data_IF_647081899114
#
_entry.id   IF_647081899114
#
_cell.length_a   1.000
_cell.length_b   1.000
_cell.length_c   1.000
_cell.angle_alpha   90.00
_cell.angle_beta   90.00
_cell.angle_gamma   90.00
#
_symmetry.space_group_name_H-M   'P 1'
#
loop_
_entity.id
_entity.type
_entity.pdbx_description
1 polymer ?
#
# COMPACT_ATOMS: atom_id res chain seq x y z
N UNK A 1 -10.25 13.45 -32.74
CA UNK A 1 -10.87 12.91 -31.55
C UNK A 1 -11.52 13.67 -30.83
N UNK A 2 -12.98 13.45 -30.12
CA UNK A 2 -13.68 14.33 -29.69
C UNK A 2 -14.37 13.54 -28.10
N UNK A 3 -13.78 14.13 -26.88
CA UNK A 3 -13.81 13.59 -25.78
C UNK A 3 -15.28 13.38 -25.54
N UNK A 4 -15.79 12.82 -24.62
CA UNK A 4 -17.01 12.12 -24.31
C UNK A 4 -17.30 12.32 -23.26
N UNK A 5 -16.44 11.51 -22.26
CA UNK A 5 -16.45 11.53 -20.93
C UNK A 5 -14.98 11.55 -20.12
N UNK A 6 -14.91 11.66 -18.75
CA UNK A 6 -14.03 11.11 -17.82
C UNK A 6 -14.23 10.07 -16.74
N UNK A 7 -13.34 9.07 -16.83
CA UNK A 7 -13.82 7.90 -15.37
C UNK A 7 -12.64 7.91 -14.42
N UNK A 8 -12.77 8.39 -13.68
CA UNK A 8 -12.04 8.45 -12.59
C UNK A 8 -11.54 7.78 -11.36
N UNK A 9 -10.98 7.49 -11.08
CA UNK A 9 -11.07 6.60 -9.77
C UNK A 9 -9.83 6.58 -8.94
N UNK A 10 -10.00 7.54 -7.77
CA UNK A 10 -9.07 7.92 -7.08
C UNK A 10 -8.97 7.47 -5.27
N UNK A 11 -7.66 7.05 -5.20
CA UNK A 11 -6.79 6.15 -4.15
C UNK A 11 -7.34 5.34 -3.86
N UNK A 12 -7.81 4.51 -5.04
CA UNK A 12 -8.12 2.95 -5.02
C UNK A 12 -6.73 1.66 -5.63
N UNK A 13 -6.73 0.96 -4.62
CA UNK A 13 -5.30 0.42 -5.03
C UNK A 13 -5.60 -0.70 -6.64
N UNK A 14 -4.75 -0.25 -7.48
CA UNK A 14 -4.91 -1.00 -8.78
C UNK A 14 -4.90 -2.31 -8.67
N UNK A 15 -4.39 -2.98 -7.90
CA UNK A 15 -4.28 -4.48 -7.40
C UNK A 15 -5.70 -5.36 -7.85
N UNK A 16 -6.74 -4.70 -7.34
CA UNK A 16 -8.21 -5.42 -7.49
C UNK A 16 -8.67 -4.45 -8.28
N UNK A 17 -10.11 -5.00 -9.20
CA UNK A 17 -11.26 -4.65 -9.65
C UNK A 17 -12.34 -4.22 -8.72
N UNK A 18 -12.04 -4.88 -7.40
CA UNK A 18 -13.44 -4.60 -6.71
C UNK A 18 -13.11 -3.57 -6.25
N UNK A 19 -13.66 -2.30 -6.40
CA UNK A 19 -13.82 -1.21 -5.80
C UNK A 19 -13.77 0.13 -7.02
N UNK A 20 -13.40 -0.39 -7.98
CA UNK A 20 -12.93 0.68 -9.31
C UNK A 20 -14.56 0.98 -10.12
N UNK A 21 -14.95 1.61 -9.26
CA UNK A 21 -16.30 1.97 -9.76
C UNK A 21 -16.81 2.41 -10.85
N UNK A 22 -15.48 3.77 -11.25
CA UNK A 22 -15.70 4.21 -12.46
C UNK A 22 -15.28 2.94 -13.47
N UNK A 23 -14.38 2.55 -13.23
CA UNK A 23 -14.15 1.73 -14.48
C UNK A 23 -15.14 0.50 -14.61
N UNK A 24 -15.68 -0.10 -13.99
CA UNK A 24 -17.02 -0.92 -13.92
C UNK A 24 -17.70 -0.24 -14.88
N UNK A 25 -18.47 1.48 -14.51
CA UNK A 25 -18.88 2.13 -15.39
C UNK A 25 -18.37 2.56 -16.81
N UNK A 26 -17.05 2.44 -17.06
CA UNK A 26 -16.77 2.63 -18.32
C UNK A 26 -16.86 1.41 -19.40
N UNK A 27 -17.09 -0.09 -18.64
CA UNK A 27 -16.85 -1.22 -19.25
C UNK A 27 -18.55 -1.03 -19.20
N UNK A 28 -19.05 -0.98 -18.67
CA UNK A 28 -20.69 -1.15 -18.71
C UNK A 28 -21.57 0.08 -19.81
N UNK A 29 -21.01 1.14 -20.22
CA UNK A 29 -21.01 2.24 -20.91
C UNK A 29 -21.00 1.54 -22.40
N UNK A 30 -19.24 0.91 -22.54
CA UNK A 30 -18.68 0.35 -23.61
C UNK A 30 -19.65 -0.87 -24.07
N UNK A 31 -20.20 -1.37 -23.37
CA UNK A 31 -21.27 -2.50 -23.78
C UNK A 31 -22.42 -2.10 -24.22
N UNK A 32 -22.70 -0.93 -23.64
CA UNK A 32 -24.54 -0.46 -24.44
C UNK A 32 -24.48 0.00 -25.77
N UNK A 33 -25.47 -0.94 -26.43
CA UNK A 33 -25.69 -0.83 -27.95
C UNK A 33 -25.96 0.81 -28.21
N UNK A 34 -26.08 1.81 -27.57
CA UNK A 34 -25.44 3.28 -27.81
C UNK A 34 -24.23 3.84 -28.27
N UNK A 35 -23.43 2.98 -27.84
CA UNK A 35 -21.61 3.50 -28.38
C UNK A 35 -21.57 4.64 -28.02
N UNK A 36 -21.23 5.02 -26.60
CA UNK A 36 -21.44 6.39 -26.18
C UNK A 36 -19.86 7.07 -26.53
N UNK A 37 -19.16 6.24 -26.91
CA UNK A 37 -17.35 6.17 -27.28
C UNK A 37 -16.92 4.88 -28.47
N UNK A 38 -16.04 5.03 -28.78
CA UNK A 38 -14.88 4.49 -29.71
C UNK A 38 -13.54 3.71 -29.27
N UNK A 39 -13.07 5.12 -28.04
CA UNK A 39 -11.69 5.05 -27.45
C UNK A 39 -11.47 5.41 -26.01
N UNK A 40 -10.94 4.48 -25.44
CA UNK A 40 -10.24 4.95 -24.60
C UNK A 40 -8.99 5.27 -24.34
N UNK A 41 -8.58 6.39 -23.75
CA UNK A 41 -7.59 7.24 -23.58
C UNK A 41 -6.81 6.37 -22.26
N UNK A 42 -5.65 6.23 -21.75
CA UNK A 42 -5.02 5.45 -20.77
C UNK A 42 -4.14 6.02 -20.34
N UNK A 43 -3.18 6.71 -19.50
CA UNK A 43 -1.99 7.36 -19.51
C UNK A 43 -1.16 5.99 -19.61
N UNK A 44 -1.14 4.78 -18.74
CA UNK A 44 0.10 3.87 -19.17
C UNK A 44 -1.20 2.10 -18.59
N UNK A 45 -0.52 1.51 -18.58
CA UNK A 45 -0.69 0.46 -18.84
C UNK A 45 -1.09 -0.49 -17.42
N UNK A 46 -0.56 0.25 -16.38
CA UNK A 46 -0.53 -0.10 -14.91
C UNK A 46 -1.98 1.02 -14.51
N UNK A 47 -2.82 1.88 -15.34
CA UNK A 47 -3.50 2.53 -14.51
C UNK A 47 -5.33 1.86 -15.48
N UNK A 48 -4.88 1.06 -16.40
CA UNK A 48 -5.80 0.63 -16.61
C UNK A 48 -6.30 -0.56 -16.14
N UNK A 49 -5.49 -1.63 -15.29
CA UNK A 49 -5.40 -1.93 -14.38
C UNK A 49 -4.16 -3.02 -14.03
N UNK A 50 -3.66 -2.67 -12.69
CA UNK A 50 -2.80 -3.73 -12.14
C UNK A 50 -2.92 -5.02 -11.68
N UNK A 51 -3.59 -5.39 -12.36
CA UNK A 51 -4.93 -6.94 -12.53
C UNK A 51 -4.11 -7.98 -13.49
N UNK A 52 -4.31 -9.04 -12.67
CA UNK A 52 -3.72 -10.36 -13.40
C UNK A 52 -4.17 -10.33 -15.02
N UNK A 53 -3.07 -10.77 -15.58
CA UNK A 53 -2.90 -10.53 -17.23
C UNK A 53 -4.27 -11.37 -18.00
N UNK A 54 -4.35 -12.08 -17.41
CA UNK A 54 -5.90 -12.97 -17.78
C UNK A 54 -6.76 -11.79 -17.75
N UNK A 55 -7.19 -10.95 -16.46
CA UNK A 55 -8.29 -10.38 -16.22
C UNK A 55 -8.28 -9.32 -17.13
N UNK A 56 -7.26 -8.71 -17.42
CA UNK A 56 -6.59 -7.35 -18.18
C UNK A 56 -6.67 -7.61 -19.30
N UNK A 57 -6.50 -9.13 -20.24
CA UNK A 57 -7.18 -9.72 -21.36
C UNK A 57 -8.65 -9.84 -21.68
N UNK A 58 -9.10 -10.18 -20.69
CA UNK A 58 -10.71 -10.19 -20.39
C UNK A 58 -11.11 -9.16 -20.86
N UNK A 59 -10.78 -7.84 -19.93
CA UNK A 59 -11.60 -6.57 -20.25
C UNK A 59 -11.06 -6.02 -21.84
N UNK A 60 -9.99 -6.12 -21.75
CA UNK A 60 -9.55 -5.82 -23.41
C UNK A 60 -10.28 -6.48 -24.36
N UNK A 61 -10.36 -7.84 -24.60
CA UNK A 61 -11.45 -8.60 -25.45
C UNK A 61 -13.06 -8.69 -25.52
N UNK A 62 -13.30 -7.60 -24.28
CA UNK A 62 -15.10 -7.65 -24.01
C UNK A 62 -14.60 -6.11 -24.68
N UNK A 63 -13.52 -5.30 -24.48
CA UNK A 63 -13.76 -3.79 -25.37
C UNK A 63 -13.77 -4.27 -27.08
N UNK A 64 -13.12 -4.94 -27.32
CA UNK A 64 -12.64 -5.01 -28.71
C UNK A 64 -13.64 -5.59 -29.64
N UNK A 65 -14.65 -6.56 -28.97
CA UNK A 65 -15.93 -7.61 -29.42
C UNK A 65 -16.90 -6.65 -29.03
N UNK A 66 -16.67 -5.06 -28.78
CA UNK A 66 -18.15 -4.22 -28.82
C UNK A 66 -17.56 -3.20 -29.15
N UNK A 67 -16.22 -3.12 -30.38
CA UNK A 67 -15.41 -2.06 -31.26
C UNK A 67 -15.03 -1.25 -30.49
N UNK A 68 -14.61 -0.88 -29.46
CA UNK A 68 -13.86 -0.19 -28.62
C UNK A 68 -12.59 -0.24 -28.41
N UNK A 69 -11.64 0.53 -28.86
CA UNK A 69 -10.10 0.72 -28.59
C UNK A 69 -9.94 1.16 -27.67
N UNK A 70 -8.39 0.76 -27.20
CA UNK A 70 -7.52 1.27 -25.72
C UNK A 70 -6.73 1.89 -26.57
N UNK A 71 -6.24 2.96 -26.20
CA UNK A 71 -4.53 3.60 -26.29
C UNK A 71 -3.98 4.00 -25.25
N UNK A 72 -2.87 4.10 -25.29
CA UNK A 72 -2.05 4.21 -23.57
C UNK A 72 -0.91 5.41 -24.33
N UNK A 73 -1.36 6.45 -23.68
CA UNK A 73 -0.65 7.95 -23.81
C UNK A 73 1.03 7.47 -23.42
N UNK A 74 1.05 7.01 -22.63
CA UNK A 74 3.06 7.17 -22.03
C UNK A 74 3.72 5.79 -22.73
N UNK A 75 3.31 4.78 -23.42
CA UNK A 75 3.86 4.07 -24.50
C UNK A 75 3.32 4.22 -25.90
N UNK A 76 4.63 4.84 -26.66
CA UNK A 76 4.78 4.72 -28.09
C UNK A 76 4.40 3.55 -28.80
N UNK A 77 3.24 2.59 -28.66
CA UNK A 77 2.72 1.77 -28.91
C UNK A 77 1.36 2.31 -30.21
N UNK A 78 2.01 1.93 -31.24
CA UNK A 78 0.72 2.45 -32.33
C UNK A 78 0.15 0.96 -32.69
N UNK A 79 0.05 0.56 -32.14
CA UNK A 79 -1.31 -0.54 -32.51
C UNK A 79 -0.55 -2.04 -33.08
N UNK A 80 0.70 -2.19 -33.48
CA UNK A 80 1.29 -2.91 -34.81
C UNK A 80 1.75 -3.99 -33.78
N UNK A 81 1.46 -5.19 -34.86
CA UNK A 81 1.94 -6.66 -34.33
C UNK A 81 3.02 -6.78 -32.93
N UNK A 82 4.01 -5.92 -33.11
CA UNK A 82 5.09 -5.94 -31.99
C UNK A 82 4.60 -4.99 -30.62
N UNK A 83 3.62 -4.56 -30.87
CA UNK A 83 3.01 -4.17 -29.38
C UNK A 83 2.68 -5.41 -28.77
N UNK A 84 1.84 -6.35 -29.40
CA UNK A 84 1.29 -7.26 -28.47
C UNK A 84 2.55 -8.17 -28.13
N UNK A 85 3.22 -8.44 -28.94
CA UNK A 85 4.69 -9.58 -28.14
C UNK A 85 5.46 -8.51 -27.19
N UNK A 86 5.27 -7.42 -27.02
CA UNK A 86 6.36 -6.70 -26.27
C UNK A 86 5.19 -6.49 -24.97
N UNK A 87 4.16 -6.17 -24.83
CA UNK A 87 3.23 -6.23 -23.51
C UNK A 87 3.39 -7.32 -22.25
N UNK A 88 3.46 -8.77 -23.10
CA UNK A 88 3.31 -9.42 -22.07
C UNK A 88 4.60 -9.18 -21.23
N UNK A 89 5.79 -9.21 -22.22
CA UNK A 89 7.24 -8.74 -21.83
C UNK A 89 7.27 -7.82 -20.37
N UNK A 90 6.54 -6.77 -21.13
CA UNK A 90 6.79 -5.50 -20.22
C UNK A 90 6.20 -5.62 -18.85
N UNK A 91 4.91 -6.55 -19.13
CA UNK A 91 4.19 -6.97 -17.87
C UNK A 91 4.80 -7.89 -16.61
N UNK A 92 5.68 -9.11 -17.52
CA UNK A 92 6.70 -10.06 -16.69
C UNK A 92 7.51 -9.22 -16.35
N UNK A 93 8.04 -8.32 -16.63
CA UNK A 93 9.10 -7.64 -16.29
C UNK A 93 8.69 -6.57 -15.35
N UNK A 94 7.91 -6.09 -15.08
CA UNK A 94 7.27 -5.55 -13.84
C UNK A 94 6.53 -6.58 -12.39
N UNK A 95 6.07 -7.57 -12.93
CA UNK A 95 5.54 -8.42 -11.94
C UNK A 95 7.27 -8.78 -11.45
N UNK A 96 8.34 -9.41 -12.25
CA UNK A 96 9.98 -9.39 -11.62
C UNK A 96 10.34 -8.51 -10.80
N UNK A 97 10.12 -7.56 -11.20
CA UNK A 97 10.87 -5.93 -10.49
C UNK A 97 9.89 -6.19 -9.32
N UNK A 98 8.60 -6.18 -8.84
CA UNK A 98 7.59 -6.52 -7.86
C UNK A 98 8.31 -7.49 -7.32
N UNK A 99 8.58 -8.81 -7.43
CA UNK A 99 8.84 -9.83 -6.50
C UNK A 99 10.06 -9.70 -6.29
N UNK A 100 10.78 -9.48 -6.47
CA UNK A 100 12.78 -8.63 -6.68
C UNK A 100 12.67 -7.83 -5.23
N UNK A 101 11.71 -6.44 -5.68
CA UNK A 101 11.88 -5.51 -4.45
C UNK A 101 11.24 -6.06 -3.32
N UNK A 102 9.85 -7.05 -3.20
CA UNK A 102 9.48 -7.80 -2.01
C UNK A 102 10.77 -8.95 -1.31
N UNK A 103 11.69 -9.47 -2.28
CA UNK A 103 12.65 -10.09 -1.48
C UNK A 103 13.78 -8.66 -0.60
N UNK A 104 13.84 -7.76 -1.38
CA UNK A 104 14.95 -6.41 -0.86
C UNK A 104 14.15 -6.35 0.38
N UNK A 105 12.68 -5.80 0.63
CA UNK A 105 12.48 -5.86 2.03
C UNK A 105 12.23 -6.64 3.06
N UNK A 106 11.42 -8.00 2.47
CA UNK A 106 11.90 -9.35 3.48
C UNK A 106 13.21 -9.25 3.86
N UNK A 107 14.33 -9.40 3.47
CA UNK A 107 15.80 -9.27 3.66
C UNK A 107 15.69 -8.34 4.77
N UNK A 108 15.43 -6.97 4.26
CA UNK A 108 15.44 -6.00 5.58
C UNK A 108 14.69 -5.93 6.45
N UNK A 109 13.83 -6.45 6.89
CA UNK A 109 12.91 -7.37 7.69
C UNK A 109 13.42 -8.02 8.38
N UNK A 110 13.92 -9.48 8.08
CA UNK A 110 14.84 -10.14 8.81
C UNK A 110 16.19 -10.12 8.96
N UNK A 111 16.82 -9.08 8.73
CA UNK A 111 18.46 -8.25 9.06
C UNK A 111 17.83 -6.98 10.28
N UNK A 112 16.53 -6.68 10.37
CA UNK A 112 16.66 -5.64 11.81
C UNK A 112 15.96 -6.88 12.59
N UNK A 113 15.26 -7.59 12.21
CA UNK A 113 14.85 -9.08 13.54
C UNK A 113 15.83 -9.31 14.22
N UNK A 114 17.04 -10.00 13.10
CA UNK A 114 18.05 -10.82 13.60
C UNK A 114 18.89 -9.67 14.83
N UNK A 115 18.56 -8.64 14.78
CA UNK A 115 19.22 -7.30 15.60
C UNK A 115 18.62 -7.07 17.23
N UNK A 116 17.24 -7.30 16.98
CA UNK A 116 16.06 -7.12 18.03
C UNK A 116 15.31 -5.96 17.52
N UNK A 117 15.38 -5.65 16.64
CA UNK A 117 14.89 -4.40 16.11
C UNK A 117 13.66 -4.52 15.59
N UNK A 118 12.98 -3.43 16.21
CA UNK A 118 11.35 -3.30 15.73
C UNK A 118 11.39 -3.11 13.67
N UNK A 119 10.72 -4.44 13.31
CA UNK A 119 10.48 -4.15 11.87
C UNK A 119 9.54 -3.07 11.15
N UNK A 120 8.75 -2.28 12.11
CA UNK A 120 8.43 -1.09 11.47
C UNK A 120 6.16 -1.81 11.59
N UNK A 121 5.84 -0.75 11.27
CA UNK A 121 3.83 -0.32 11.59
C UNK A 121 4.02 -0.17 13.17
N UNK A 122 2.86 -0.04 13.87
CA UNK A 122 2.45 0.65 14.58
C UNK A 122 2.27 -0.98 15.79
N UNK A 123 3.12 -0.68 17.23
CA UNK A 123 3.42 -1.44 18.14
C UNK A 123 2.24 -1.83 18.79
N UNK A 124 2.32 -3.29 19.19
CA UNK A 124 1.31 -3.85 20.04
C UNK A 124 0.81 -3.05 21.47
N UNK A 125 -0.47 -2.91 21.95
CA UNK A 125 -1.03 -2.44 22.59
C UNK A 125 -0.37 -2.69 23.98
N UNK A 126 0.31 -1.73 24.77
CA UNK A 126 1.18 -2.26 25.89
C UNK A 126 2.59 -1.83 25.92
N UNK A 127 2.90 -1.61 24.36
CA UNK A 127 4.35 -1.35 24.07
C UNK A 127 4.23 0.02 23.44
N UNK A 128 5.02 0.26 23.95
CA UNK A 128 5.60 2.13 22.74
C UNK A 128 7.08 1.75 22.13
N UNK A 129 7.70 2.31 20.82
CA UNK A 129 8.80 2.86 20.73
C UNK A 129 10.15 3.20 20.86
N UNK A 130 10.94 2.78 21.15
CA UNK A 130 12.06 3.56 21.69
C UNK A 130 13.31 3.29 20.30
N UNK A 131 13.28 4.47 19.97
CA UNK A 131 14.27 4.80 19.00
C UNK A 131 15.66 5.08 19.96
N UNK A 132 16.52 4.40 18.73
CA UNK A 132 17.98 4.56 19.15
C UNK A 132 18.95 5.18 17.74
N UNK A 133 19.77 5.56 17.65
CA UNK A 133 20.58 6.21 16.82
C UNK A 133 22.07 4.62 16.74
N UNK A 134 22.79 4.96 15.39
CA UNK A 134 23.61 3.79 15.09
C UNK A 134 24.41 3.47 16.37
N UNK A 135 24.97 4.15 17.07
CA UNK A 135 25.65 4.00 18.23
C UNK A 135 25.04 3.66 19.59
N UNK A 136 23.72 3.35 19.50
CA UNK A 136 22.83 2.76 20.55
C UNK A 136 22.75 4.29 20.94
N UNK A 137 22.43 5.36 21.09
CA UNK A 137 22.38 6.64 22.15
C UNK A 137 20.58 6.86 21.57
N UNK A 138 20.19 6.81 23.16
CA UNK A 138 18.75 6.97 23.27
C UNK A 138 18.38 8.64 22.51
N UNK A 139 17.10 8.29 21.33
CA UNK A 139 16.84 9.67 20.60
C UNK A 139 15.54 10.06 21.00
N UNK A 140 14.14 9.24 20.96
CA UNK A 140 13.07 9.30 21.77
C UNK A 140 12.56 8.08 22.17
N UNK A 141 11.45 8.39 22.71
CA UNK A 141 10.09 7.18 22.65
C UNK A 141 8.76 7.67 21.85
N UNK A 142 8.77 6.88 21.29
CA UNK A 142 6.99 6.79 20.33
C UNK A 142 6.30 5.93 21.32
N UNK A 143 4.99 6.83 21.30
CA UNK A 143 3.66 5.82 21.92
C UNK A 143 2.48 6.57 20.73
N UNK A 144 1.39 5.02 20.54
CA UNK A 144 0.85 5.08 19.40
C UNK A 144 -0.57 5.53 20.72
N UNK A 145 -1.52 6.16 20.08
CA UNK A 145 -2.79 6.79 20.64
C UNK A 145 -3.86 6.13 19.96
N UNK A 146 -5.27 5.67 20.31
CA UNK A 146 -6.01 5.34 19.83
C UNK A 146 -6.60 6.45 18.89
N UNK A 147 -6.62 7.33 19.14
CA UNK A 147 -6.99 8.81 18.38
C UNK A 147 -6.39 9.02 16.76
N UNK A 148 -5.21 7.61 16.84
CA UNK A 148 -4.37 7.92 15.42
C UNK A 148 -2.85 8.80 15.61
N UNK A 149 -3.26 10.00 17.15
CA UNK A 149 -2.12 10.75 17.51
C UNK A 149 -0.79 9.88 17.44
N UNK A 150 0.34 10.42 17.50
CA UNK A 150 1.54 9.80 18.43
C UNK A 150 2.22 10.80 19.61
N UNK A 151 2.43 10.46 20.78
CA UNK A 151 3.01 11.20 21.48
C UNK A 151 4.29 10.83 21.75
N UNK A 152 5.53 11.64 21.59
CA UNK A 152 6.97 12.17 21.89
C UNK A 152 7.03 12.21 23.09
N UNK A 153 8.06 11.00 23.58
CA UNK A 153 8.08 10.91 25.07
C UNK A 153 10.10 10.83 25.23
N UNK A 154 10.21 11.62 26.43
CA UNK A 154 11.63 11.60 26.65
C UNK A 154 11.91 10.04 27.54
N UNK A 155 13.28 9.81 27.61
CA UNK A 155 13.68 8.99 28.03
C UNK A 155 13.14 8.62 29.81
N UNK A 156 12.64 9.15 30.22
CA UNK A 156 11.78 9.25 31.77
C UNK A 156 10.23 8.55 30.91
N UNK A 157 10.11 8.48 29.88
CA UNK A 157 8.60 9.00 29.44
C UNK A 157 7.77 9.49 29.62
N UNK A 158 8.75 10.61 30.01
CA UNK A 158 7.38 12.57 30.19
C UNK A 158 7.37 12.69 28.37
N UNK A 159 6.33 13.32 28.35
CA UNK A 159 5.28 13.58 27.10
C UNK A 159 6.52 15.59 27.25
N UNK A 160 7.32 15.01 25.68
CA UNK A 160 8.01 16.44 25.44
C UNK A 160 6.81 16.76 24.21
N UNK A 161 6.10 16.06 23.16
CA UNK A 161 5.49 16.40 22.05
C UNK A 161 4.36 15.53 21.88
N UNK A 162 3.07 16.23 21.26
CA UNK A 162 1.98 15.18 20.52
C UNK A 162 2.28 15.35 18.99
N UNK A 163 2.30 14.81 18.37
CA UNK A 163 2.23 14.55 16.67
C UNK A 163 0.81 14.11 15.76
N UNK A 164 -0.12 14.88 15.44
CA UNK A 164 -1.21 14.99 15.27
C UNK A 164 -1.57 13.65 13.95
N UNK A 165 -2.94 12.84 13.84
CA UNK A 165 -2.56 11.47 13.08
C UNK A 165 -2.27 11.97 11.45
N UNK A 166 -1.06 11.62 10.87
CA UNK A 166 -0.77 11.50 9.46
C UNK A 166 0.31 12.53 9.53
N UNK A 167 1.13 13.36 10.51
CA UNK A 167 1.77 13.45 10.75
C UNK A 167 3.22 13.18 11.10
N UNK A 168 4.10 13.04 9.66
CA UNK A 168 5.39 11.97 9.83
C UNK A 168 6.59 12.31 11.19
N UNK A 169 7.40 11.63 11.47
CA UNK A 169 7.81 11.69 12.24
C UNK A 169 9.57 11.68 11.38
N UNK A 170 10.36 12.59 12.14
CA UNK A 170 11.63 12.92 11.14
C UNK A 170 12.63 11.82 12.09
N UNK A 171 13.02 10.43 11.58
CA UNK A 171 14.16 9.82 11.92
C UNK A 171 15.30 9.45 10.60
N UNK A 172 16.13 9.39 10.98
CA UNK A 172 17.10 8.87 10.07
C UNK A 172 16.79 7.11 9.50
N UNK A 173 17.80 6.73 8.28
CA UNK A 173 17.34 5.66 8.15
C UNK A 173 18.28 4.44 8.67
N UNK A 174 18.56 5.07 9.44
CA UNK A 174 19.98 4.34 9.90
C UNK A 174 19.25 4.06 11.62
N UNK A 175 18.55 4.87 12.29
CA UNK A 175 18.09 4.75 13.29
C UNK A 175 17.08 3.57 13.75
N UNK A 176 17.47 2.54 14.83
CA UNK A 176 16.88 1.78 14.81
C UNK A 176 15.37 2.06 16.01
N UNK A 177 14.37 1.12 16.12
CA UNK A 177 13.15 1.08 16.96
C UNK A 177 13.35 0.08 17.67
N UNK A 178 13.06 -0.55 19.09
CA UNK A 178 12.74 -0.67 19.86
C UNK A 178 11.67 -1.46 20.60
N UNK A 179 10.59 -2.60 21.06
CA UNK A 179 9.58 -2.26 21.85
C UNK A 179 10.19 -2.07 23.16
N UNK A 180 9.73 -0.93 24.17
CA UNK A 180 9.70 -0.84 25.31
C UNK A 180 8.30 -1.20 25.79
N UNK A 181 8.07 -1.82 27.09
CA UNK A 181 7.06 -1.54 28.00
C UNK A 181 6.31 0.04 27.89
N UNK A 182 5.27 -0.11 27.64
CA UNK A 182 4.71 1.66 27.41
C UNK A 182 4.16 1.94 28.92
N UNK A 183 3.13 2.87 29.64
CA UNK A 183 2.35 3.48 30.64
C UNK A 183 2.06 2.14 31.66
N UNK A 184 2.64 2.49 33.23
CA UNK A 184 1.92 0.94 33.57
C UNK A 184 0.94 0.67 34.01
N UNK A 185 -0.46 1.51 33.43
CA UNK A 185 -1.79 1.22 33.32
C UNK A 185 -2.20 0.93 32.12
N UNK A 186 -1.16 1.02 30.64
CA UNK A 186 -1.46 0.61 29.37
C UNK A 186 -0.72 -1.27 29.75
N UNK A 187 -0.17 -1.35 30.55
CA UNK A 187 0.41 -2.80 30.38
C UNK A 187 -0.42 -3.65 31.72
N UNK A 188 -1.08 -3.08 32.60
CA UNK A 188 -2.02 -3.38 33.17
C UNK A 188 -3.13 -3.54 32.67
N UNK A 189 -3.81 -3.46 31.53
CA UNK A 189 -4.94 -3.67 30.90
C UNK A 189 -4.36 -5.26 29.92
N UNK A 190 -3.58 -4.83 29.43
CA UNK A 190 -2.65 -5.77 28.35
C UNK A 190 -2.93 -7.53 29.45
N UNK A 191 -2.03 -7.18 30.54
CA UNK A 191 -1.87 -8.67 31.91
C UNK A 191 -3.15 -8.77 32.41
N UNK A 192 -4.38 -7.59 32.16
CA UNK A 192 -5.76 -8.32 32.89
C UNK A 192 -6.04 -8.99 31.65
N UNK A 193 -6.26 -8.42 30.42
CA UNK A 193 -7.08 -9.34 29.34
C UNK A 193 -6.27 -10.98 29.70
N UNK A 194 -5.03 -10.91 29.29
CA UNK A 194 -3.94 -12.25 29.38
C UNK A 194 -4.29 -13.07 30.88
N UNK A 195 -4.72 -12.77 31.66
CA UNK A 195 -5.36 -13.43 32.65
C UNK A 195 -6.64 -13.55 32.66
N UNK A 196 -7.63 -12.88 31.89
CA UNK A 196 -8.86 -13.80 31.58
C UNK A 196 -9.09 -14.36 30.80
N UNK A 197 -8.07 -14.33 29.75
CA UNK A 197 -7.97 -15.34 29.11
C UNK A 197 -7.27 -17.38 29.43
N UNK A 198 -6.49 -16.90 30.28
CA UNK A 198 -6.05 -17.67 30.93
C UNK A 198 -6.39 -19.21 32.26
N UNK A 199 -7.17 -17.81 32.85
CA UNK A 199 -7.91 -18.50 34.23
C UNK A 199 -8.95 -18.40 34.33
N UNK A 200 -10.07 -17.78 32.86
CA UNK A 200 -11.01 -17.38 33.08
C UNK A 200 -11.85 -18.30 31.46
N UNK A 201 -10.70 -19.39 30.95
CA UNK A 201 -11.34 -20.34 29.98
C UNK A 201 -12.80 -19.36 29.10
N UNK A 202 -12.56 -17.81 28.70
CA UNK A 202 -13.23 -17.68 27.90
C UNK A 202 -12.21 -17.25 26.47
#
# INVERSE_FOLDING_TARGET
LRLAKFYVDDAISGTSTLGRRAFQQMIQDAKKTSHPFDTIVVYDVKRFGRIDNDEAGYYRHILRTNGVQVRYVSENFNGDTTDDLLRPVKQWQARQESKDLSKVTIRGLLSKSETGSWMGGVPPYGYDLRYENCEGKFLLILRYMPDGSKQILDKNKKLVRTLARGERLSISKRDCARLVFSSPERVKVVRQMFNMYVEQGK
#
